data_IF_231463557829
#
_entry.id   IF_231463557829
#
_cell.length_a   1.000
_cell.length_b   1.000
_cell.length_c   1.000
_cell.angle_alpha   90.00
_cell.angle_beta   90.00
_cell.angle_gamma   90.00
#
_symmetry.space_group_name_H-M   'P 1'
#
loop_
_entity.id
_entity.type
_entity.pdbx_description
1 polymer ?
#
# COMPACT_ATOMS: atom_id res chain seq x y z
N UNK A 1 -1.50 -19.90 -3.97
CA UNK A 1 -1.69 -19.62 -2.80
C UNK A 1 -2.05 -18.12 -2.18
N UNK A 2 -2.62 -17.60 -1.91
CA UNK A 2 -3.17 -15.94 -1.83
C UNK A 2 -3.29 -15.97 -0.35
N UNK A 3 -2.50 -14.61 -0.46
CA UNK A 3 -2.81 -13.57 1.24
C UNK A 3 -3.43 -12.23 1.33
N UNK A 4 -4.34 -12.10 2.29
CA UNK A 4 -4.74 -10.87 2.13
C UNK A 4 -4.43 -9.93 2.97
N UNK A 5 -4.17 -8.36 3.04
CA UNK A 5 -3.65 -7.83 3.42
C UNK A 5 -4.70 -6.47 3.76
N UNK A 6 -5.71 -6.58 5.18
CA UNK A 6 -6.76 -5.45 5.28
C UNK A 6 -6.69 -3.92 5.90
N UNK A 7 -6.14 -3.11 4.98
CA UNK A 7 -5.69 -1.42 5.64
C UNK A 7 -7.21 -0.97 5.43
N UNK A 8 -7.64 -1.07 6.75
CA UNK A 8 -9.20 -0.05 7.22
C UNK A 8 -9.24 0.57 8.70
N UNK A 9 -10.05 1.06 8.97
CA UNK A 9 -10.67 1.64 10.25
C UNK A 9 -10.83 0.67 11.40
N UNK A 10 -11.68 -0.80 11.00
CA UNK A 10 -11.82 -1.37 11.83
C UNK A 10 -10.79 -2.25 12.55
N UNK A 11 -9.74 -2.38 11.55
CA UNK A 11 -8.44 -2.83 11.82
C UNK A 11 -7.49 -2.31 12.80
N UNK A 12 -7.98 -0.61 12.75
CA UNK A 12 -7.05 0.72 13.43
C UNK A 12 -5.66 0.51 12.65
N UNK A 13 -5.88 0.48 10.96
CA UNK A 13 -4.81 1.08 10.58
C UNK A 13 -5.34 1.89 9.62
N UNK A 14 -6.44 2.22 9.32
CA UNK A 14 -6.59 3.25 8.56
C UNK A 14 -7.38 4.34 9.41
N UNK A 15 -7.60 5.72 8.83
CA UNK A 15 -6.72 5.94 7.51
C UNK A 15 -5.50 6.14 6.94
N UNK A 16 -5.08 5.77 6.06
CA UNK A 16 -3.88 6.03 4.98
C UNK A 16 -3.96 7.08 5.33
N UNK A 17 -3.28 7.96 6.29
CA UNK A 17 -3.28 9.59 6.77
C UNK A 17 -2.59 9.89 5.08
N UNK A 18 -3.52 10.71 4.58
CA UNK A 18 -3.96 11.53 3.65
C UNK A 18 -3.26 10.36 2.22
N UNK A 19 -4.67 9.12 2.15
CA UNK A 19 -4.87 9.14 1.24
C UNK A 19 -5.16 10.73 0.13
N UNK A 20 -6.08 11.24 0.64
CA UNK A 20 -6.69 12.11 0.15
C UNK A 20 -5.39 13.47 -0.23
N UNK A 21 -4.37 13.69 0.67
CA UNK A 21 -3.34 14.39 1.09
C UNK A 21 -2.02 14.27 -0.23
N UNK A 22 -1.76 12.39 0.34
CA UNK A 22 -1.42 11.95 -1.24
C UNK A 22 -0.96 12.41 -2.12
N UNK A 23 -2.22 12.92 -2.73
CA UNK A 23 -2.70 13.58 -4.22
C UNK A 23 -2.60 15.53 -3.99
N UNK A 24 -2.71 15.35 -3.01
CA UNK A 24 -2.65 17.10 -3.11
C UNK A 24 -1.49 17.64 -2.48
N UNK A 25 -0.81 16.90 -1.46
CA UNK A 25 0.19 17.19 -1.02
C UNK A 25 2.02 16.72 -1.17
N UNK A 26 2.50 16.88 -2.38
CA UNK A 26 3.37 16.67 -2.33
C UNK A 26 4.17 18.53 -2.09
N UNK A 27 3.70 18.01 -0.53
CA UNK A 27 3.87 20.06 0.09
C UNK A 27 5.64 20.23 -0.37
N UNK A 28 5.66 20.93 -1.59
CA UNK A 28 6.62 21.45 -1.67
C UNK A 28 7.23 22.62 -0.36
N UNK A 29 7.85 22.25 0.34
CA UNK A 29 8.59 23.61 1.08
C UNK A 29 9.52 24.71 0.90
N UNK A 30 8.70 25.73 0.37
CA UNK A 30 9.69 26.45 -0.61
C UNK A 30 10.77 26.82 0.32
N UNK A 31 11.04 27.14 1.53
CA UNK A 31 11.90 27.57 2.30
C UNK A 31 13.09 26.34 2.81
N UNK A 32 12.60 25.05 2.38
CA UNK A 32 13.65 24.46 2.16
C UNK A 32 13.93 23.79 1.43
N UNK A 33 12.93 23.97 0.01
CA UNK A 33 13.23 23.53 -1.26
C UNK A 33 12.98 22.17 -1.55
N UNK A 34 12.33 21.27 -0.51
CA UNK A 34 11.97 20.20 -0.19
C UNK A 34 10.54 19.32 -0.32
N UNK A 35 10.54 18.50 -0.67
CA UNK A 35 8.84 17.94 -0.43
C UNK A 35 9.10 17.24 0.72
N UNK A 36 7.76 17.49 1.36
CA UNK A 36 7.99 16.53 2.79
C UNK A 36 7.17 15.62 2.72
N UNK A 37 8.32 14.13 3.22
CA UNK A 37 7.76 12.85 3.76
C UNK A 37 6.84 12.22 4.57
N UNK A 38 6.62 13.57 5.58
CA UNK A 38 5.37 13.05 6.53
C UNK A 38 4.57 12.10 6.15
N UNK A 39 3.77 12.05 4.65
CA UNK A 39 2.62 11.76 4.47
C UNK A 39 3.41 9.96 4.18
N UNK A 40 4.10 10.29 3.57
CA UNK A 40 5.32 8.68 2.91
C UNK A 40 5.06 8.34 4.20
N UNK A 41 5.80 8.29 5.33
CA UNK A 41 6.38 7.94 6.37
C UNK A 41 5.15 7.47 7.05
N UNK A 42 3.76 7.96 7.37
CA UNK A 42 2.66 7.95 7.78
C UNK A 42 2.08 6.41 7.08
N UNK A 43 1.83 6.62 5.73
CA UNK A 43 1.61 5.52 5.01
C UNK A 43 2.41 4.56 5.12
N UNK A 44 3.74 4.44 5.43
CA UNK A 44 5.05 3.55 5.48
C UNK A 44 4.01 2.71 6.87
N UNK A 45 4.17 3.35 7.66
CA UNK A 45 3.82 2.65 9.31
C UNK A 45 2.27 2.41 9.08
N UNK A 46 1.34 2.82 8.32
CA UNK A 46 -0.03 2.28 8.66
C UNK A 46 0.29 1.09 7.24
N UNK A 47 0.75 0.91 6.67
CA UNK A 47 1.16 -0.39 5.85
C UNK A 47 1.97 -1.97 6.21
N UNK A 48 2.73 -1.36 7.14
CA UNK A 48 4.05 -2.28 7.97
C UNK A 48 2.84 -2.58 9.07
N UNK A 49 2.22 -1.55 10.05
CA UNK A 49 1.45 -2.55 11.03
C UNK A 49 0.08 -3.37 10.60
N UNK A 50 -0.65 -2.84 9.18
CA UNK A 50 -1.33 -3.96 8.48
C UNK A 50 -0.59 -5.24 8.26
N UNK A 51 0.43 -5.19 8.16
CA UNK A 51 1.17 -6.51 7.76
C UNK A 51 1.51 -7.48 8.49
N UNK A 52 2.12 -6.47 9.22
CA UNK A 52 2.50 -7.47 10.61
C UNK A 52 1.02 -8.07 11.24
N UNK A 53 0.06 -7.27 11.46
CA UNK A 53 -1.33 -8.22 11.68
C UNK A 53 -1.70 -9.20 11.19
N UNK A 54 -1.59 -8.63 9.92
CA UNK A 54 -2.51 -9.99 8.71
C UNK A 54 -1.55 -11.09 8.49
N UNK A 55 -0.24 -10.82 8.19
CA UNK A 55 0.82 -12.07 7.98
C UNK A 55 1.86 -11.82 8.87
N UNK A 56 1.75 -12.41 10.51
CA UNK A 56 2.60 -12.54 11.23
C UNK A 56 3.30 -13.48 10.57
N UNK A 57 5.02 -13.32 11.03
CA UNK A 57 5.79 -14.36 11.00
C UNK A 57 5.76 -15.28 9.56
N UNK A 58 4.96 -14.41 8.00
CA UNK A 58 5.02 -15.44 6.78
C UNK A 58 6.30 -14.63 6.12
N UNK A 59 6.45 -15.48 5.40
CA UNK A 59 7.84 -15.02 4.26
C UNK A 59 7.85 -15.76 2.87
N UNK A 60 7.93 -14.85 2.15
CA UNK A 60 7.51 -15.33 0.68
C UNK A 60 9.04 -15.41 0.25
N UNK A 61 9.64 -16.33 -0.70
CA UNK A 61 10.93 -16.66 -1.23
C UNK A 61 10.48 -16.43 -3.03
N UNK A 62 9.36 -16.98 -3.34
CA UNK A 62 9.46 -17.17 -4.47
C UNK A 62 8.02 -15.63 -4.97
N UNK A 63 8.13 -15.36 -6.78
CA UNK A 63 7.64 -13.90 -7.00
C UNK A 63 6.10 -14.18 -6.53
N UNK A 64 5.50 -12.78 -6.22
CA UNK A 64 4.53 -12.26 -6.02
C UNK A 64 3.39 -11.38 -7.17
N UNK A 65 2.16 -11.60 -7.36
CA UNK A 65 1.53 -10.75 -7.87
C UNK A 65 0.61 -9.55 -6.66
N UNK A 66 0.66 -8.50 -6.35
CA UNK A 66 -0.44 -8.18 -5.93
C UNK A 66 -1.38 -7.00 -6.69
N UNK A 67 -2.37 -7.26 -6.17
CA UNK A 67 -3.82 -6.66 -6.65
C UNK A 67 -4.50 -5.74 -5.59
N UNK A 68 -4.20 -4.75 -5.75
CA UNK A 68 -4.74 -3.80 -4.98
C UNK A 68 -6.12 -3.38 -5.23
N UNK A 69 -6.87 -3.33 -4.28
CA UNK A 69 -8.50 -3.03 -4.72
C UNK A 69 -8.80 -1.81 -3.36
N UNK A 70 -8.84 -0.67 -3.88
CA UNK A 70 -8.83 0.83 -3.26
C UNK A 70 -10.30 1.57 -3.02
N UNK A 71 -10.87 1.78 -2.00
CA UNK A 71 -12.19 1.96 -1.92
C UNK A 71 -11.71 3.33 -1.09
N UNK A 72 -12.22 4.72 -1.98
CA UNK A 72 -12.09 5.73 -1.85
C UNK A 72 -13.80 6.34 -1.24
N UNK A 73 -13.26 7.30 -0.15
CA UNK A 73 -14.62 8.05 -0.11
C UNK A 73 -14.99 9.07 -1.28
N UNK A 74 -14.59 9.32 -2.44
CA UNK A 74 -14.75 10.28 -3.69
C UNK A 74 -14.09 9.49 -4.60
N UNK A 75 -14.28 10.73 -5.54
CA UNK A 75 -13.69 10.52 -7.14
C UNK A 75 -12.76 11.26 -7.39
N UNK A 76 -12.37 12.08 -6.40
CA UNK A 76 -11.06 13.23 -6.47
C UNK A 76 -9.92 12.84 -6.82
N UNK A 77 -9.31 11.61 -6.84
CA UNK A 77 -8.23 11.49 -6.83
C UNK A 77 -7.54 10.73 -8.15
N UNK A 78 -6.38 11.56 -7.98
CA UNK A 78 -5.42 10.99 -9.56
C UNK A 78 -5.19 9.90 -9.14
N UNK A 79 -6.01 8.79 -10.37
CA UNK A 79 -5.47 7.11 -10.69
C UNK A 79 -4.08 6.86 -10.61
N UNK A 80 -3.37 7.35 -10.89
CA UNK A 80 -1.67 6.91 -11.24
C UNK A 80 -1.28 7.59 -9.64
N UNK A 81 -1.57 8.81 -9.46
CA UNK A 81 -0.64 9.16 -8.23
C UNK A 81 -1.28 8.48 -7.22
N UNK A 82 -2.03 7.61 -7.05
CA UNK A 82 -2.94 6.84 -6.00
C UNK A 82 -2.32 5.76 -5.46
N UNK A 83 -2.38 5.06 -7.07
CA UNK A 83 -1.81 3.30 -7.50
C UNK A 83 0.34 3.73 -6.96
N UNK A 84 0.48 4.79 -7.39
CA UNK A 84 1.84 4.60 -7.14
C UNK A 84 2.50 4.54 -5.76
N UNK A 85 1.49 5.82 -5.07
CA UNK A 85 1.73 6.11 -3.30
C UNK A 85 1.85 5.36 -2.60
N UNK A 86 0.41 4.19 -3.03
CA UNK A 86 0.01 3.21 -2.05
C UNK A 86 0.90 1.70 -2.41
N UNK A 87 1.10 1.47 -3.56
CA UNK A 87 2.58 0.29 -4.31
C UNK A 87 3.25 0.43 -3.56
N UNK A 88 3.84 1.58 -3.57
CA UNK A 88 5.43 2.23 -2.98
C UNK A 88 5.44 1.78 -1.47
N UNK A 89 4.19 2.68 -0.95
CA UNK A 89 4.85 1.78 0.71
C UNK A 89 3.77 1.11 1.11
N UNK A 90 3.18 0.16 0.65
CA UNK A 90 3.08 -1.34 0.75
C UNK A 90 4.15 -1.92 0.25
N UNK A 91 4.86 -2.13 -0.74
CA UNK A 91 6.15 -3.16 -0.63
C UNK A 91 7.24 -2.85 -0.52
N UNK A 92 6.91 -1.25 0.35
CA UNK A 92 8.39 -1.36 1.09
C UNK A 92 7.77 -1.60 2.72
N UNK A 93 6.87 -1.65 2.39
CA UNK A 93 6.30 -2.08 3.79
C UNK A 93 6.63 -3.95 4.06
N UNK A 94 6.50 -4.22 3.06
CA UNK A 94 6.20 -6.07 3.00
C UNK A 94 8.15 -6.29 3.50
N UNK A 95 8.85 -5.43 3.01
CA UNK A 95 10.29 -5.78 3.11
C UNK A 95 10.67 -5.56 4.74
N UNK A 96 10.35 -4.40 4.72
CA UNK A 96 10.56 -4.35 6.11
C UNK A 96 10.01 -5.19 7.25
N UNK A 97 9.05 -5.59 7.24
CA UNK A 97 8.18 -7.13 7.60
C UNK A 97 8.80 -8.57 7.33
N UNK A 98 9.96 -7.87 6.34
CA UNK A 98 10.16 -9.51 6.04
C UNK A 98 9.49 -10.23 5.36
N UNK A 99 8.19 -9.83 4.75
CA UNK A 99 7.25 -10.77 4.02
C UNK A 99 7.89 -11.39 2.85
N UNK A 100 8.63 -10.58 2.26
CA UNK A 100 8.94 -10.44 0.86
C UNK A 100 11.01 -10.27 1.08
N UNK A 101 11.59 -10.63 0.51
CA UNK A 101 13.52 -10.33 0.24
C UNK A 101 13.76 -8.70 -0.72
N UNK A 102 12.67 -8.54 -1.38
CA UNK A 102 13.57 -7.44 -2.56
C UNK A 102 11.64 -7.33 -3.09
N UNK A 103 11.77 -5.70 -4.07
CA UNK A 103 10.81 -5.60 -4.88
C UNK A 103 11.12 -5.51 -6.02
N UNK A 104 11.99 -6.37 -6.38
CA UNK A 104 12.82 -6.60 -8.11
C UNK A 104 11.95 -6.60 -8.97
N UNK A 105 12.27 -7.08 -10.07
CA UNK A 105 10.93 -7.42 -11.47
C UNK A 105 11.23 -9.05 -10.97
N UNK A 106 12.03 -9.53 -10.46
CA UNK A 106 12.20 -11.34 -9.65
C UNK A 106 11.35 -11.60 -8.80
N UNK A 107 10.72 -10.40 -7.83
CA UNK A 107 10.29 -10.93 -6.81
C UNK A 107 9.04 -10.19 -6.82
N UNK A 108 8.37 -9.39 -7.36
CA UNK A 108 7.45 -8.30 -7.90
C UNK A 108 6.96 -8.70 -9.45
N UNK A 109 6.45 -9.12 -9.89
CA UNK A 109 6.11 -9.86 -10.93
C UNK A 109 5.44 -8.65 -12.13
N UNK A 110 4.37 -8.55 -11.07
CA UNK A 110 3.20 -7.46 -11.45
C UNK A 110 2.06 -7.08 -10.24
N UNK A 111 1.56 -5.50 -11.05
CA UNK A 111 0.79 -5.22 -9.46
C UNK A 111 -0.98 -5.06 -10.33
N UNK A 112 -1.81 -5.26 -10.00
CA UNK A 112 -3.14 -5.09 -10.67
C UNK A 112 -3.68 -3.96 -9.86
N UNK A 113 -4.73 -2.93 -10.34
CA UNK A 113 -4.77 -2.15 -9.13
C UNK A 113 -6.31 -2.15 -9.63
N UNK A 114 -7.75 -1.95 -8.87
CA UNK A 114 -8.61 -1.67 -9.38
C UNK A 114 -9.41 -0.53 -8.03
N UNK A 115 -9.96 0.13 -8.73
CA UNK A 115 -10.56 1.77 -7.52
C UNK A 115 -12.06 1.32 -7.98
N UNK A 116 -12.49 1.72 -6.60
CA UNK A 116 -14.35 2.13 -6.29
C UNK A 116 -14.43 2.86 -5.48
N UNK A 117 -15.76 3.89 -5.70
CA UNK A 117 -16.27 4.78 -4.40
C UNK A 117 -16.78 3.80 -3.34
N UNK A 118 -16.61 4.22 -2.21
CA UNK A 118 -17.34 3.43 -0.68
C UNK A 118 -17.26 4.86 0.02
N UNK A 119 -18.30 5.08 -0.01
CA UNK A 119 -18.01 6.94 1.18
C UNK A 119 -17.77 6.47 2.37
N UNK A 120 -18.64 5.09 2.83
CA UNK A 120 -18.89 4.82 4.24
C UNK A 120 -17.68 3.94 4.99
N UNK A 121 -16.99 3.62 4.11
CA UNK A 121 -15.96 2.54 4.28
C UNK A 121 -14.91 2.21 3.34
N UNK A 122 -14.32 3.55 3.15
CA UNK A 122 -13.28 3.75 2.61
C UNK A 122 -11.57 3.04 3.12
N UNK A 123 -11.12 1.82 2.48
CA UNK A 123 -10.60 0.89 2.92
C UNK A 123 -9.28 0.81 1.60
N UNK A 124 -8.35 -0.12 1.70
CA UNK A 124 -7.52 -0.73 1.01
C UNK A 124 -7.13 -1.99 1.60
N UNK A 125 -7.60 -3.29 0.36
CA UNK A 125 -7.48 -4.29 0.30
C UNK A 125 -6.72 -4.94 -0.66
N UNK A 126 -5.38 -5.59 -0.11
CA UNK A 126 -4.32 -6.21 -1.30
C UNK A 126 -4.07 -7.85 -0.84
N UNK A 127 -4.46 -8.17 -1.93
CA UNK A 127 -4.26 -9.70 -2.09
C UNK A 127 -2.67 -10.03 -3.02
N UNK A 128 -2.06 -11.30 -2.27
CA UNK A 128 -0.60 -11.16 -2.91
C UNK A 128 -0.88 -12.88 -3.18
N UNK A 129 -0.66 -12.85 -4.21
CA UNK A 129 -0.63 -14.38 -5.12
C UNK A 129 0.73 -14.60 -5.36
N UNK A 130 0.78 -15.75 -4.36
CA UNK A 130 2.74 -16.55 -4.80
C UNK A 130 2.57 -17.31 -5.68
N UNK A 131 3.41 -16.55 -6.84
CA UNK A 131 3.31 -17.07 -8.12
C UNK A 131 4.34 -18.85 -8.36
N UNK A 132 4.79 -19.33 -9.11
CA UNK A 132 5.59 -20.56 -9.07
C UNK A 132 4.99 -21.63 -8.51
N UNK A 133 6.10 -22.93 -9.21
CA UNK A 133 5.14 -24.09 -8.98
C UNK A 133 5.78 -24.24 -7.56
N UNK A 134 5.27 -25.04 -6.61
CA UNK A 134 6.36 -25.84 -5.42
C UNK A 134 6.94 -26.84 -5.51
#
# INVERSE_FOLDING_TARGET
MTYKVMIDKKNNTFPLKGLNELLGARLYNPRTKRYTNSVKTSNDRTCLKAIKKCLPSVHIDKPIRCTYHIYTADKRHDRSNLYSAIEKSFLDALQIAKVIRNDGWDDVLDSVFHTAVDKEKPRVIVEIEVLGKE
#
